data_IF_934556955552
#
_entry.id   IF_934556955552
#
_cell.length_a   1.000
_cell.length_b   1.000
_cell.length_c   1.000
_cell.angle_alpha   90.00
_cell.angle_beta   90.00
_cell.angle_gamma   90.00
#
_symmetry.space_group_name_H-M   'P 1'
#
loop_
_entity.id
_entity.type
_entity.pdbx_description
1 polymer ?
#
# COMPACT_ATOMS: atom_id res chain seq x y z
N UNK A 1 -1.64 -17.85 10.52
CA UNK A 1 -0.62 -16.61 10.21
C UNK A 1 -2.03 -16.65 8.90
N UNK A 2 -2.04 -15.20 8.15
CA UNK A 2 -2.51 -15.17 7.08
C UNK A 2 -1.67 -13.86 6.51
N UNK A 3 -0.87 -13.80 5.67
CA UNK A 3 0.03 -12.58 4.95
C UNK A 3 -0.03 -12.62 3.25
N UNK A 4 -0.41 -11.46 3.47
CA UNK A 4 -0.72 -11.03 2.01
C UNK A 4 0.54 -10.06 1.39
N UNK A 5 0.78 -10.65 0.29
CA UNK A 5 1.73 -9.68 -0.64
C UNK A 5 1.44 -9.18 -1.90
N UNK A 6 1.93 -8.65 -2.67
CA UNK A 6 1.82 -8.61 -4.20
C UNK A 6 2.29 -10.00 -4.85
N UNK A 7 1.27 -10.14 -6.02
CA UNK A 7 1.17 -11.30 -6.63
C UNK A 7 2.48 -11.02 -7.46
N UNK A 8 2.95 -9.89 -8.26
CA UNK A 8 3.89 -10.08 -9.35
C UNK A 8 5.32 -10.06 -8.57
N UNK A 9 5.07 -9.39 -7.92
CA UNK A 9 7.06 -8.89 -7.03
C UNK A 9 7.22 -10.35 -6.20
N UNK A 10 6.28 -10.86 -5.23
CA UNK A 10 6.79 -12.16 -5.32
C UNK A 10 6.91 -13.00 -6.03
N UNK A 11 6.60 -13.69 -7.39
CA UNK A 11 6.70 -14.48 -8.35
C UNK A 11 8.45 -13.61 -8.87
N UNK A 12 8.55 -12.64 -8.86
CA UNK A 12 9.98 -12.37 -9.94
C UNK A 12 11.31 -12.22 -8.53
N UNK A 13 11.95 -12.32 -9.66
CA UNK A 13 13.15 -11.95 -8.77
C UNK A 13 13.84 -10.71 -8.46
N UNK A 14 15.22 -10.53 -8.39
CA UNK A 14 15.36 -8.94 -8.38
C UNK A 14 15.66 -8.83 -9.63
N UNK A 15 15.46 -7.43 -10.32
CA UNK A 15 15.31 -6.95 -10.93
C UNK A 15 17.01 -6.64 -11.61
N UNK A 16 17.85 -6.58 -12.50
CA UNK A 16 18.65 -6.45 -12.96
C UNK A 16 19.82 -7.95 -13.19
N UNK A 17 19.28 -8.65 -12.03
CA UNK A 17 20.11 -10.27 -11.51
C UNK A 17 19.19 -10.76 -12.31
N UNK A 18 19.76 -11.80 -13.09
CA UNK A 18 19.57 -13.04 -13.88
C UNK A 18 18.11 -13.77 -13.50
N UNK A 19 17.62 -14.78 -14.01
CA UNK A 19 16.20 -15.86 -13.36
C UNK A 19 16.40 -16.24 -12.19
N UNK A 20 16.62 -15.60 -10.97
CA UNK A 20 16.75 -15.84 -9.95
C UNK A 20 15.45 -16.16 -9.20
N UNK A 21 14.48 -17.50 -8.56
CA UNK A 21 13.46 -17.61 -8.36
C UNK A 21 13.04 -16.30 -7.24
N UNK A 22 11.66 -15.57 -7.68
CA UNK A 22 11.07 -14.95 -6.53
C UNK A 22 10.98 -15.59 -4.99
N UNK A 23 10.58 -14.28 -4.21
CA UNK A 23 10.39 -15.15 -2.84
C UNK A 23 9.28 -16.06 -2.59
N UNK A 24 8.28 -16.23 -3.52
CA UNK A 24 7.47 -17.82 -3.35
C UNK A 24 8.30 -18.72 -2.57
N UNK A 25 9.40 -19.32 -3.18
CA UNK A 25 10.55 -19.87 -2.79
C UNK A 25 10.40 -20.28 -1.38
N UNK A 26 11.12 -19.01 -0.90
CA UNK A 26 10.86 -18.75 0.70
C UNK A 26 9.50 -19.35 1.44
N UNK A 27 8.56 -18.82 0.61
CA UNK A 27 7.59 -18.56 1.15
C UNK A 27 6.96 -20.14 1.60
N UNK A 28 7.05 -20.90 0.41
CA UNK A 28 6.94 -22.55 0.68
C UNK A 28 7.49 -22.93 1.82
N UNK A 29 9.34 -22.89 1.70
CA UNK A 29 9.87 -23.66 2.66
C UNK A 29 9.23 -22.55 4.18
N UNK A 30 9.04 -21.53 4.24
CA UNK A 30 8.62 -20.90 5.56
C UNK A 30 7.15 -21.87 5.85
N UNK A 31 6.32 -21.65 4.83
CA UNK A 31 5.13 -22.66 5.06
C UNK A 31 5.27 -24.41 5.48
N UNK A 32 6.27 -24.51 4.55
CA UNK A 32 6.44 -26.18 5.30
C UNK A 32 7.26 -26.34 6.71
N UNK A 33 8.22 -25.87 7.09
CA UNK A 33 9.06 -25.84 8.43
C UNK A 33 7.86 -25.68 9.40
N UNK A 34 6.40 -24.48 9.26
CA UNK A 34 5.46 -24.38 10.26
C UNK A 34 4.23 -25.44 9.80
N UNK A 35 4.17 -26.37 9.34
CA UNK A 35 3.11 -27.36 9.20
C UNK A 35 1.97 -26.84 8.50
N UNK A 36 2.15 -26.00 7.02
CA UNK A 36 1.43 -24.52 7.08
C UNK A 36 0.57 -24.00 7.24
N UNK A 37 1.10 -23.65 9.13
CA UNK A 37 0.32 -22.50 9.36
C UNK A 37 0.12 -21.10 9.41
N UNK A 38 1.13 -20.81 8.51
CA UNK A 38 1.50 -19.86 7.48
C UNK A 38 0.56 -19.93 6.32
N UNK A 39 -0.30 -18.66 6.12
CA UNK A 39 -0.71 -18.99 4.80
C UNK A 39 -0.19 -17.46 3.76
N UNK A 40 0.22 -17.32 2.83
CA UNK A 40 0.88 -16.11 2.19
C UNK A 40 -0.23 -16.37 0.75
N UNK A 41 -0.79 -15.35 0.82
CA UNK A 41 -1.84 -14.96 -0.08
C UNK A 41 -0.98 -13.70 -1.25
N UNK A 42 -0.78 -14.10 -2.62
CA UNK A 42 -0.01 -12.93 -3.56
C UNK A 42 -1.87 -12.44 -3.98
N UNK A 43 -1.86 -11.33 -4.05
CA UNK A 43 -2.91 -10.24 -4.30
C UNK A 43 -2.33 -9.63 -5.83
N UNK A 44 -3.23 -10.01 -6.70
CA UNK A 44 -3.13 -9.25 -8.42
C UNK A 44 -3.52 -7.77 -8.51
N UNK A 45 -3.26 -6.68 -7.89
CA UNK A 45 -3.46 -4.97 -7.79
C UNK A 45 -4.30 -5.71 -9.60
N UNK A 46 -3.31 -5.12 -10.52
CA UNK A 46 -3.20 -5.54 -11.92
C UNK A 46 -2.51 -6.22 -12.72
N UNK A 47 -2.80 -6.18 -14.08
CA UNK A 47 -2.28 -7.54 -14.70
C UNK A 47 -0.88 -7.89 -14.94
N UNK A 48 -0.17 -6.23 -14.74
CA UNK A 48 1.38 -6.32 -14.48
C UNK A 48 1.53 -5.60 -13.65
N UNK A 49 3.57 -6.01 -13.39
CA UNK A 49 3.85 -5.24 -11.72
C UNK A 49 3.79 -3.37 -12.44
N UNK A 50 4.36 -3.42 -13.53
CA UNK A 50 4.67 -1.99 -14.37
C UNK A 50 3.27 -1.16 -13.66
N UNK A 51 2.28 -1.31 -14.08
CA UNK A 51 0.74 -0.92 -13.96
C UNK A 51 0.39 -0.22 -12.32
N UNK A 52 0.83 -1.33 -11.62
CA UNK A 52 0.05 -1.01 -10.13
C UNK A 52 0.67 -2.37 -9.51
N UNK A 53 0.77 -2.00 -7.70
CA UNK A 53 1.86 -3.16 -6.90
C UNK A 53 0.30 -2.90 -5.72
N UNK A 54 0.10 -4.09 -5.38
CA UNK A 54 -0.08 -4.27 -3.58
C UNK A 54 0.21 -2.83 -2.96
N UNK A 55 0.08 -2.06 -2.55
CA UNK A 55 0.30 -0.88 -1.53
C UNK A 55 -0.87 -0.57 -0.26
N UNK A 56 -1.29 -1.81 0.52
CA UNK A 56 -2.06 -2.22 1.18
C UNK A 56 -0.51 -2.54 2.40
N UNK A 57 -0.94 -1.98 3.81
CA UNK A 57 -0.10 -2.37 4.67
C UNK A 57 -0.70 -2.60 6.16
N UNK A 58 -1.02 -3.03 7.09
CA UNK A 58 -1.24 -3.18 8.46
C UNK A 58 -0.99 -4.50 8.82
N UNK A 59 -1.09 -4.35 10.24
CA UNK A 59 -1.35 -5.53 11.00
C UNK A 59 -1.87 -6.00 11.93
N UNK A 60 -2.60 -6.76 11.92
CA UNK A 60 -3.81 -6.91 12.97
C UNK A 60 -3.38 -8.25 14.25
N UNK A 61 -3.53 -8.15 15.18
CA UNK A 61 -3.09 -8.57 16.37
C UNK A 61 -4.69 -9.35 17.06
N UNK A 62 -5.53 -9.75 16.72
CA UNK A 62 -6.77 -9.58 18.18
C UNK A 62 -7.22 -8.74 17.27
N UNK A 63 -7.84 -7.81 18.56
CA UNK A 63 -8.53 -6.77 18.29
C UNK A 63 -7.18 -5.34 18.47
N UNK A 64 -6.24 -5.87 17.73
CA UNK A 64 -4.81 -4.42 17.89
C UNK A 64 -4.84 -4.42 16.25
N UNK A 65 -5.42 -3.11 15.80
CA UNK A 65 -4.43 -2.59 14.31
C UNK A 65 -3.46 -1.64 14.42
N UNK A 66 -2.19 -2.48 14.22
CA UNK A 66 -0.87 -1.84 14.02
C UNK A 66 -1.00 -1.33 12.43
N UNK A 67 -1.32 -0.12 12.13
CA UNK A 67 -1.30 0.94 10.81
C UNK A 67 -0.33 1.67 10.86
N UNK A 68 0.82 1.74 9.58
CA UNK A 68 1.73 2.28 9.28
C UNK A 68 1.76 2.19 7.51
N UNK A 69 2.36 3.28 7.29
CA UNK A 69 3.36 3.69 5.67
C UNK A 69 4.06 2.37 5.72
N UNK A 70 4.78 1.75 6.50
CA UNK A 70 6.20 1.02 6.42
C UNK A 70 5.61 -0.38 5.80
N UNK A 71 6.56 -1.23 5.03
CA UNK A 71 6.52 -2.67 4.66
C UNK A 71 7.15 -3.36 5.62
N UNK A 72 6.80 -4.80 5.68
CA UNK A 72 7.78 -5.47 6.28
C UNK A 72 9.09 -5.40 5.69
N UNK A 73 9.99 -4.99 5.89
CA UNK A 73 10.89 -5.43 5.24
C UNK A 73 12.63 -4.50 6.13
N UNK A 74 14.02 -5.66 6.13
CA UNK A 74 15.23 -4.61 6.70
C UNK A 74 15.09 -3.08 6.75
N UNK A 75 14.73 -2.61 5.91
CA UNK A 75 15.22 -0.57 5.81
C UNK A 75 13.98 -0.56 6.71
N UNK A 76 12.57 -0.61 7.10
CA UNK A 76 11.82 -0.23 7.33
C UNK A 76 11.86 -0.90 9.07
N UNK A 77 12.85 -1.25 9.20
CA UNK A 77 12.94 -2.51 10.29
C UNK A 77 14.35 -2.21 10.75
N UNK A 78 15.20 -1.11 10.68
CA UNK A 78 16.26 -0.60 10.78
C UNK A 78 17.29 -2.15 10.80
N UNK A 79 17.72 -2.88 10.25
CA UNK A 79 18.11 -4.47 10.15
C UNK A 79 19.30 -3.66 9.22
N UNK A 80 19.68 -2.55 8.70
CA UNK A 80 20.96 -1.81 7.48
C UNK A 80 20.77 -0.02 8.48
N UNK A 81 22.23 0.09 7.79
CA UNK A 81 22.32 1.41 7.76
C UNK A 81 21.63 2.73 7.30
N UNK A 82 20.95 2.33 6.13
CA UNK A 82 19.79 2.94 5.33
C UNK A 82 18.36 2.61 5.81
N UNK A 83 17.79 3.40 7.05
CA UNK A 83 16.40 3.31 7.17
C UNK A 83 15.54 4.27 6.65
N UNK A 84 14.53 4.44 7.15
CA UNK A 84 12.97 5.00 6.86
C UNK A 84 12.60 5.34 7.87
N UNK A 85 12.24 6.54 8.19
CA UNK A 85 11.73 7.01 9.54
C UNK A 85 9.89 6.87 8.85
N UNK A 86 9.01 6.26 10.04
CA UNK A 86 7.58 6.09 9.54
C UNK A 86 6.08 6.13 10.83
N UNK A 87 5.73 6.55 10.54
CA UNK A 87 4.89 6.72 11.89
C UNK A 87 3.91 5.36 11.83
N UNK A 88 3.86 4.80 12.44
CA UNK A 88 3.16 3.73 13.47
C UNK A 88 1.82 3.55 14.06
N UNK A 89 0.82 3.82 14.20
CA UNK A 89 -0.18 3.88 14.61
C UNK A 89 -0.82 2.95 15.47
N UNK A 90 -1.33 2.40 16.48
CA UNK A 90 -1.41 1.28 17.34
C UNK A 90 -2.40 1.66 17.74
N UNK A 91 -4.05 0.83 17.82
CA UNK A 91 -5.34 1.14 17.20
C UNK A 91 -5.87 0.08 18.45
N UNK A 92 -6.67 0.16 19.80
CA UNK A 92 -7.14 -1.20 20.31
C UNK A 92 -8.75 -0.80 19.85
N UNK A 93 -9.39 -1.92 18.55
CA UNK A 93 -10.70 -1.79 18.38
C UNK A 93 -11.08 -2.67 17.78
N UNK A 94 -11.75 -3.70 18.39
CA UNK A 94 -12.37 -4.86 17.82
C UNK A 94 -13.46 -4.39 16.54
N UNK A 95 -14.15 -3.33 16.55
CA UNK A 95 -15.08 -3.05 15.74
C UNK A 95 -14.20 -2.34 14.17
N UNK A 96 -13.31 -1.75 14.75
CA UNK A 96 -12.04 -1.65 13.44
C UNK A 96 -11.60 -2.70 12.78
N UNK A 97 -11.12 -3.59 13.59
CA UNK A 97 -10.15 -5.07 13.17
C UNK A 97 -11.21 -6.62 12.74
N UNK A 98 -12.20 -5.82 13.43
CA UNK A 98 -13.69 -6.78 12.53
C UNK A 98 -13.73 -6.79 11.71
N UNK A 99 -14.07 -5.48 11.02
CA UNK A 99 -14.23 -4.37 9.56
C UNK A 99 -13.25 -4.88 8.56
N UNK A 100 -11.78 -4.73 9.23
CA UNK A 100 -11.03 -4.54 8.12
C UNK A 100 -10.79 -6.19 7.80
N UNK A 101 -10.80 -7.35 8.71
CA UNK A 101 -10.70 -8.58 8.23
C UNK A 101 -11.99 -9.10 7.50
N UNK A 102 -12.83 -8.36 7.52
CA UNK A 102 -13.75 -8.70 6.76
C UNK A 102 -13.78 -8.66 5.40
N UNK A 103 -13.15 -7.17 5.60
CA UNK A 103 -13.09 -6.52 4.19
C UNK A 103 -11.89 -7.76 3.38
N UNK A 104 -11.02 -8.13 4.22
CA UNK A 104 -10.01 -8.88 3.41
C UNK A 104 -10.27 -10.21 2.95
N UNK A 105 -11.61 -10.79 3.71
CA UNK A 105 -12.33 -12.42 3.74
C UNK A 105 -13.15 -11.78 2.73
N UNK A 106 -14.13 -10.84 2.31
CA UNK A 106 -15.08 -10.73 1.20
C UNK A 106 -14.46 -10.73 0.33
N UNK A 107 -13.10 -9.77 0.28
CA UNK A 107 -12.84 -8.96 -1.40
C UNK A 107 -11.66 -9.66 -1.51
N UNK A 108 -10.65 -10.21 -0.83
CA UNK A 108 -9.61 -10.66 -0.96
C UNK A 108 -9.65 -12.34 -1.09
N UNK A 109 -9.55 -12.84 -0.27
CA UNK A 109 -9.84 -14.79 0.21
C UNK A 109 -10.97 -15.32 -0.62
N UNK A 110 -12.57 -14.59 -0.85
CA UNK A 110 -13.53 -15.28 -2.07
C UNK A 110 -12.90 -14.55 -3.42
N UNK A 111 -11.96 -13.92 -3.82
CA UNK A 111 -11.25 -14.04 -5.11
C UNK A 111 -10.43 -14.73 -5.27
N UNK A 112 -10.86 -15.43 -6.50
CA UNK A 112 -9.93 -16.33 -7.64
C UNK A 112 -9.05 -16.23 -7.96
N UNK A 113 -8.57 -14.16 -8.29
CA UNK A 113 -7.39 -13.84 -8.54
C UNK A 113 -6.37 -14.17 -7.41
N UNK A 114 -6.55 -14.05 -6.24
CA UNK A 114 -5.54 -14.20 -4.93
C UNK A 114 -5.67 -15.42 -5.14
N UNK A 115 -4.24 -16.05 -5.02
CA UNK A 115 -3.22 -16.93 -5.20
C UNK A 115 -2.68 -17.35 -3.78
N UNK A 116 -2.21 -19.11 -3.35
CA UNK A 116 -1.92 -18.98 -2.51
C UNK A 116 -0.12 -19.13 -2.88
N UNK A 117 0.76 -18.23 -2.27
CA UNK A 117 2.09 -18.46 -2.74
C UNK A 117 3.29 -19.35 -2.14
N UNK A 118 2.37 -20.32 -1.05
CA UNK A 118 2.83 -21.17 -0.39
C UNK A 118 2.86 -22.50 -0.94
N UNK A 119 2.19 -22.20 -1.91
CA UNK A 119 1.66 -23.74 -2.37
C UNK A 119 2.40 -23.94 -4.03
N UNK A 120 3.01 -24.88 -4.43
CA UNK A 120 3.54 -25.53 -5.97
C UNK A 120 2.10 -24.87 -6.90
N UNK A 121 2.67 -24.99 -7.97
CA UNK A 121 1.81 -24.88 -9.12
C UNK A 121 0.91 -23.51 -9.55
N UNK A 122 1.93 -22.37 -9.03
CA UNK A 122 1.01 -21.27 -9.20
C UNK A 122 0.70 -20.85 -10.37
N UNK A 123 -0.02 -20.27 -10.67
CA UNK A 123 -1.16 -20.20 -11.99
C UNK A 123 -0.28 -18.88 -12.44
N UNK A 124 0.11 -18.67 -13.80
CA UNK A 124 0.80 -16.91 -14.56
C UNK A 124 -0.18 -16.29 -14.31
N UNK A 125 0.21 -15.24 -14.18
CA UNK A 125 -1.09 -13.99 -14.56
C UNK A 125 -1.36 -14.03 -16.14
N UNK A 126 -0.78 -14.24 -16.85
CA UNK A 126 -1.69 -14.25 -18.32
C UNK A 126 -2.89 -15.58 -17.74
N UNK A 127 -2.81 -16.72 -17.53
CA UNK A 127 -3.75 -17.67 -16.83
C UNK A 127 -5.16 -17.33 -16.14
N UNK A 128 -4.49 -15.93 -15.21
CA UNK A 128 -5.30 -15.06 -13.97
C UNK A 128 -6.10 -13.86 -15.11
N UNK A 129 -5.90 -13.84 -15.81
CA UNK A 129 -5.83 -12.09 -16.51
C UNK A 129 -7.87 -12.12 -16.40
N UNK A 130 -8.59 -12.60 -16.84
CA UNK A 130 -10.26 -12.90 -16.33
C UNK A 130 -10.38 -12.39 -14.66
N UNK A 131 -9.87 -13.36 -13.93
CA UNK A 131 -9.90 -13.53 -13.14
C UNK A 131 -9.69 -11.85 -11.98
N UNK A 132 -8.40 -11.23 -12.61
CA UNK A 132 -7.41 -10.44 -12.12
C UNK A 132 -8.95 -8.73 -12.65
N UNK A 133 -9.18 -8.97 -14.09
CA UNK A 133 -10.14 -7.75 -14.09
C UNK A 133 -11.60 -7.83 -13.51
N UNK A 134 -11.95 -9.22 -12.85
CA UNK A 134 -13.35 -9.25 -12.31
C UNK A 134 -12.62 -8.68 -10.52
N UNK A 135 -11.52 -8.87 -10.27
CA UNK A 135 -10.84 -8.68 -9.14
C UNK A 135 -10.58 -6.93 -9.08
N UNK A 136 -9.99 -6.57 -9.93
CA UNK A 136 -9.87 -5.26 -10.03
C UNK A 136 -11.13 -4.24 -10.23
N UNK A 137 -12.38 -4.49 -10.62
CA UNK A 137 -13.85 -4.32 -10.56
C UNK A 137 -13.94 -3.79 -9.13
N UNK A 138 -14.21 -5.10 -8.53
CA UNK A 138 -14.33 -5.46 -7.25
C UNK A 138 -13.50 -4.69 -6.38
N UNK A 139 -12.69 -4.08 -5.96
CA UNK A 139 -12.14 -3.26 -5.45
C UNK A 139 -12.21 -2.10 -5.65
N UNK A 140 -12.60 -1.41 -6.99
CA UNK A 140 -12.64 0.05 -6.65
C UNK A 140 -14.18 0.09 -6.53
N UNK A 141 -14.91 -1.00 -6.18
CA UNK A 141 -16.47 -1.00 -5.67
C UNK A 141 -16.61 -1.08 -4.08
N UNK A 142 -15.16 -1.88 -4.13
CA UNK A 142 -15.47 -2.38 -2.38
C UNK A 142 -15.35 -1.32 -1.85
N UNK A 143 -16.03 -1.37 -0.20
CA UNK A 143 -15.97 -0.53 1.14
C UNK A 143 -15.81 -1.38 2.28
N UNK A 144 -14.84 -0.87 3.22
CA UNK A 144 -15.01 -1.40 4.56
C UNK A 144 -16.64 -1.04 4.72
N UNK A 145 -17.33 -2.56 5.45
CA UNK A 145 -18.29 -2.04 6.39
C UNK A 145 -18.22 -1.88 7.50
N UNK A 146 -18.34 -1.04 8.26
CA UNK A 146 -18.61 -0.77 9.70
C UNK A 146 -19.94 0.09 10.05
N UNK A 147 -20.06 -0.23 11.73
CA UNK A 147 -20.99 0.59 12.38
C UNK A 147 -20.68 1.47 12.52
N UNK A 148 -21.03 3.18 11.98
CA UNK A 148 -20.95 4.54 12.61
C UNK A 148 -20.75 4.38 14.22
N UNK A 149 -20.02 4.57 15.16
CA UNK A 149 -20.45 4.63 16.82
C UNK A 149 -20.25 5.93 16.52
N UNK A 150 -20.90 6.91 17.41
CA UNK A 150 -20.98 7.98 17.52
C UNK A 150 -19.67 8.27 19.05
N UNK A 151 -18.76 9.11 18.82
CA UNK A 151 -17.03 9.39 19.48
C UNK A 151 -17.75 10.03 20.57
N UNK A 152 -17.09 10.08 22.03
CA UNK A 152 -17.29 11.23 22.57
C UNK A 152 -15.90 12.22 22.59
N UNK A 153 -15.89 13.44 23.01
CA UNK A 153 -15.33 14.74 23.32
C UNK A 153 -13.43 13.77 23.08
N UNK A 154 -13.35 12.82 23.99
CA UNK A 154 -12.56 12.07 24.30
C UNK A 154 -12.25 11.21 23.39
N UNK A 155 -12.43 10.80 22.11
CA UNK A 155 -12.13 10.21 21.35
C UNK A 155 -11.64 10.05 20.31
N UNK A 156 -11.15 9.34 19.83
CA UNK A 156 -10.08 9.96 18.07
C UNK A 156 -11.14 8.78 17.20
N UNK A 157 -11.77 9.55 16.17
CA UNK A 157 -12.85 9.07 15.13
C UNK A 157 -11.96 8.70 14.25
N UNK A 158 -12.58 7.37 13.66
CA UNK A 158 -11.30 6.58 12.88
C UNK A 158 -12.31 6.15 11.75
N UNK A 159 -12.35 6.74 10.64
CA UNK A 159 -12.91 5.97 9.33
C UNK A 159 -12.36 5.35 8.19
N UNK A 160 -12.30 4.04 8.23
CA UNK A 160 -11.29 3.25 7.00
C UNK A 160 -12.63 3.42 5.70
N UNK A 161 -10.69 3.45 4.88
CA UNK A 161 -11.29 4.01 3.80
C UNK A 161 -10.31 3.07 2.63
N UNK A 162 -10.94 2.92 1.22
CA UNK A 162 -10.63 1.81 0.19
C UNK A 162 -9.99 3.56 -0.87
N UNK A 163 -9.20 3.08 -1.01
CA UNK A 163 -8.16 4.01 -2.54
C UNK A 163 -8.04 3.20 -3.65
N UNK A 164 -8.33 3.22 -4.53
CA UNK A 164 -8.03 2.58 -5.96
C UNK A 164 -8.31 3.24 -7.56
N UNK A 165 -7.58 3.56 -8.09
CA UNK A 165 -7.43 4.44 -9.20
C UNK A 165 -7.45 5.43 -9.39
N UNK A 166 -8.06 6.39 -10.12
CA UNK A 166 -8.56 7.82 -10.69
C UNK A 166 -10.05 8.12 -9.99
N UNK A 167 -10.24 7.16 -11.13
CA UNK A 167 -11.97 7.56 -10.81
C UNK A 167 -12.52 6.86 -10.36
N UNK A 168 -13.88 7.79 -9.48
CA UNK A 168 -14.58 6.67 -8.39
C UNK A 168 -13.64 6.71 -6.80
N UNK A 169 -12.17 6.68 -6.65
CA UNK A 169 -12.10 7.02 -5.48
C UNK A 169 -12.16 7.78 -4.50
N UNK A 170 -12.77 7.55 -3.71
CA UNK A 170 -13.61 7.76 -1.99
C UNK A 170 -12.46 8.50 -1.46
N UNK A 171 -11.40 7.74 -0.68
CA UNK A 171 -10.23 8.10 -0.63
C UNK A 171 -9.36 9.22 -1.08
N UNK A 172 -9.52 9.65 -2.23
CA UNK A 172 -9.00 10.62 -3.26
C UNK A 172 -9.69 11.96 -2.64
N UNK A 173 -11.44 11.47 -2.62
CA UNK A 173 -12.49 12.92 -2.63
C UNK A 173 -12.16 13.31 -1.11
N UNK A 174 -11.83 12.31 -0.68
CA UNK A 174 -12.12 12.78 0.98
C UNK A 174 -11.25 13.81 1.13
N UNK A 175 -9.99 13.25 1.27
CA UNK A 175 -8.63 14.03 0.77
C UNK A 175 -8.77 15.53 0.75
N UNK A 176 -9.46 15.18 -0.75
CA UNK A 176 -9.81 16.52 -1.14
C UNK A 176 -10.90 17.45 -0.71
N UNK A 177 -11.47 17.05 -0.36
CA UNK A 177 -12.87 17.76 0.90
C UNK A 177 -11.80 18.27 2.48
N UNK A 178 -11.29 17.58 2.89
CA UNK A 178 -10.31 17.87 3.64
C UNK A 178 -9.86 19.24 3.57
N UNK A 179 -8.80 19.16 2.44
CA UNK A 179 -7.78 20.41 1.80
C UNK A 179 -9.10 21.49 2.13
N UNK A 180 -9.99 21.30 1.47
CA UNK A 180 -10.98 22.26 1.14
C UNK A 180 -11.59 23.19 2.12
N UNK A 181 -11.30 22.09 3.30
CA UNK A 181 -12.17 22.50 4.55
C UNK A 181 -11.61 23.43 5.57
N UNK A 182 -9.95 23.11 4.83
CA UNK A 182 -9.09 23.82 5.93
C UNK A 182 -8.91 25.31 5.73
N UNK A 183 -9.26 25.84 7.00
CA UNK A 183 -9.39 27.19 7.55
C UNK A 183 -8.46 27.78 8.34
N UNK A 184 -7.10 27.49 8.58
CA UNK A 184 -6.08 28.24 9.13
C UNK A 184 -4.98 27.45 8.77
N UNK A 185 -4.39 25.94 8.95
CA UNK A 185 -3.65 25.57 8.39
C UNK A 185 -3.42 23.90 7.87
N UNK A 186 -2.29 24.06 7.45
CA UNK A 186 -2.73 22.15 6.98
C UNK A 186 -0.91 22.10 6.80
N UNK A 187 -0.97 20.85 7.37
CA UNK A 187 0.47 20.34 7.32
C UNK A 187 0.72 18.79 6.92
N UNK A 188 1.29 18.59 5.18
CA UNK A 188 1.59 17.53 4.73
C UNK A 188 2.70 16.46 4.78
N UNK A 189 3.07 15.58 5.23
CA UNK A 189 3.96 14.64 5.40
C UNK A 189 4.15 13.94 4.34
N UNK A 190 5.26 13.30 2.98
CA UNK A 190 5.02 12.40 1.94
C UNK A 190 6.40 12.40 1.68
N UNK A 191 6.95 11.09 1.51
CA UNK A 191 8.22 10.92 0.77
C UNK A 191 8.70 12.02 -0.70
N UNK A 192 6.97 11.65 -1.18
CA UNK A 192 7.44 12.12 -2.84
C UNK A 192 5.86 13.20 -3.04
N UNK A 193 6.27 14.57 -3.65
CA UNK A 193 5.46 15.96 -3.77
C UNK A 193 5.08 15.90 -4.96
N UNK A 194 4.00 14.77 -5.45
CA UNK A 194 3.53 14.92 -6.71
C UNK A 194 2.02 14.69 -7.01
N UNK A 195 1.40 15.68 -6.34
CA UNK A 195 0.26 15.55 -6.01
C UNK A 195 -0.64 15.48 -7.57
N UNK A 196 -1.92 15.21 -7.56
CA UNK A 196 -2.07 15.18 -8.81
C UNK A 196 -3.09 16.58 -8.96
N UNK A 197 -2.98 17.30 -10.49
CA UNK A 197 -3.88 18.34 -10.66
C UNK A 197 -4.82 19.33 -10.11
N UNK A 198 -6.08 18.56 -9.68
CA UNK A 198 -6.97 19.17 -8.94
C UNK A 198 -6.47 19.19 -7.10
N UNK A 199 -5.50 18.50 -6.78
CA UNK A 199 -5.07 18.86 -5.40
C UNK A 199 -4.32 19.59 -5.52
N UNK A 200 -3.63 20.44 -6.55
CA UNK A 200 -2.39 21.21 -6.86
C UNK A 200 -3.41 22.57 -6.35
N UNK A 201 -4.53 22.50 -7.57
CA UNK A 201 -5.74 23.48 -7.47
C UNK A 201 -6.17 23.70 -5.94
N UNK A 202 -6.18 22.78 -5.17
CA UNK A 202 -6.97 23.07 -3.93
C UNK A 202 -6.12 23.64 -2.98
N UNK A 203 -5.01 23.02 -3.49
CA UNK A 203 -3.91 23.54 -2.29
C UNK A 203 -3.01 25.00 -2.56
N UNK A 204 -3.39 25.40 -3.64
CA UNK A 204 -3.60 26.70 -4.55
C UNK A 204 -4.67 27.77 -3.70
N UNK A 205 -6.03 27.00 -3.72
CA UNK A 205 -7.03 27.73 -3.53
C UNK A 205 -6.74 28.16 -2.01
N UNK A 206 -5.92 26.96 -0.78
CA UNK A 206 -5.76 27.45 0.66
C UNK A 206 -4.87 28.80 0.57
N UNK A 207 -3.80 28.84 -0.62
CA UNK A 207 -2.89 29.54 -0.12
C UNK A 207 -3.64 30.85 -0.46
N UNK A 208 -4.26 31.40 -1.65
CA UNK A 208 -5.13 32.36 -2.25
C UNK A 208 -5.92 32.58 -0.35
N UNK A 209 -6.70 31.79 0.05
CA UNK A 209 -7.46 32.34 1.42
C UNK A 209 -6.40 32.73 2.39
N UNK A 210 -4.84 32.60 2.43
CA UNK A 210 -4.02 33.09 3.82
C UNK A 210 -3.97 31.70 4.05
N UNK A 211 -4.34 30.57 4.22
CA UNK A 211 -3.78 29.55 4.96
C UNK A 211 -2.49 29.23 5.16
N UNK A 212 -2.29 28.71 5.92
CA UNK A 212 -0.85 27.97 5.87
C UNK A 212 -0.53 26.19 5.47
N UNK A 213 0.13 26.55 4.75
CA UNK A 213 0.35 25.25 4.11
C UNK A 213 2.24 24.56 4.17
N UNK A 214 2.51 23.70 5.40
CA UNK A 214 3.64 23.41 5.69
C UNK A 214 3.54 21.95 4.73
N UNK A 215 4.83 21.99 4.33
CA UNK A 215 5.10 20.31 3.41
C UNK A 215 6.44 19.92 3.74
N UNK A 216 6.48 18.77 4.10
CA UNK A 216 7.26 18.17 4.58
C UNK A 216 7.71 17.06 3.66
N UNK A 217 8.81 16.82 3.28
CA UNK A 217 9.56 15.80 1.88
C UNK A 217 10.41 15.36 1.93
N UNK A 218 10.96 13.86 1.69
CA UNK A 218 12.21 12.76 1.69
C UNK A 218 13.06 13.93 0.84
N UNK A 219 14.22 13.76 1.42
CA UNK A 219 15.37 14.44 0.77
C UNK A 219 15.64 13.78 -0.60
N UNK A 220 15.90 13.49 -1.58
CA UNK A 220 16.20 13.08 -3.39
C UNK A 220 17.08 11.78 -2.77
N UNK A 221 17.79 11.91 -2.39
CA UNK A 221 18.96 10.58 -1.74
C UNK A 221 18.42 9.79 -1.11
N UNK A 222 17.20 9.95 -0.42
CA UNK A 222 16.33 8.97 0.48
C UNK A 222 15.39 8.16 -0.37
N UNK A 223 15.04 8.80 -2.21
CA UNK A 223 14.20 8.18 -2.74
C UNK A 223 14.60 7.17 -2.94
N UNK A 224 13.38 6.02 -3.42
CA UNK A 224 13.68 4.61 -3.77
C UNK A 224 14.40 4.47 -5.09
N UNK A 225 14.19 5.51 -5.41
CA UNK A 225 14.35 5.29 -7.46
C UNK A 225 15.87 6.23 -7.39
N UNK A 226 15.89 7.45 -6.56
CA UNK A 226 17.34 7.60 -6.59
C UNK A 226 18.68 6.44 -7.08
N UNK A 227 19.16 7.67 -8.07
CA UNK A 227 20.75 6.64 -8.19
C UNK A 227 21.82 7.20 -8.38
N UNK A 228 23.07 7.12 -7.19
CA UNK A 228 23.95 8.17 -7.40
C UNK A 228 24.73 7.83 -8.81
N UNK A 229 25.39 9.33 -8.80
CA UNK A 229 25.98 9.83 -10.17
C UNK A 229 26.88 8.88 -10.52
N UNK A 230 27.70 7.73 -9.66
CA UNK A 230 28.15 7.35 -10.15
C UNK A 230 27.91 5.82 -10.92
N UNK A 231 26.55 5.66 -10.75
CA UNK A 231 25.95 4.05 -10.89
C UNK A 231 24.59 4.42 -11.95
N UNK A 232 24.41 6.01 -12.46
CA UNK A 232 23.97 6.52 -13.64
C UNK A 232 23.77 5.78 -14.56
N UNK A 233 24.63 4.72 -15.23
CA UNK A 233 24.63 4.01 -16.76
C UNK A 233 24.50 2.39 -16.92
N UNK A 234 24.57 1.95 -14.83
CA UNK A 234 24.93 1.07 -14.64
C UNK A 234 23.01 0.22 -14.97
N UNK A 235 22.27 1.33 -14.06
CA UNK A 235 20.86 0.51 -13.30
C UNK A 235 20.04 1.01 -14.40
N UNK A 236 18.76 0.47 -14.88
CA UNK A 236 17.51 0.60 -15.20
C UNK A 236 17.37 1.66 -15.93
N UNK A 237 17.97 2.63 -17.29
CA UNK A 237 18.07 3.28 -17.47
C UNK A 237 16.24 4.78 -17.35
N UNK A 238 16.37 5.99 -17.38
CA UNK A 238 15.45 6.41 -17.62
C UNK A 238 14.57 6.66 -16.48
N UNK A 239 14.37 5.28 -15.78
CA UNK A 239 13.15 5.89 -14.27
C UNK A 239 13.73 6.87 -13.42
N UNK A 240 15.17 6.89 -12.97
CA UNK A 240 15.13 7.88 -12.11
C UNK A 240 14.98 9.39 -12.16
N UNK A 241 14.86 10.21 -14.04
CA UNK A 241 14.62 11.42 -14.76
C UNK A 241 13.59 11.48 -14.56
N UNK A 242 12.08 10.52 -14.19
CA UNK A 242 10.59 10.94 -13.92
C UNK A 242 10.25 11.44 -12.82
N UNK A 243 10.97 11.24 -11.60
CA UNK A 243 11.09 11.83 -10.39
C UNK A 243 11.88 12.82 -9.52
N UNK A 244 13.60 13.11 -10.24
CA UNK A 244 13.37 14.19 -10.14
C UNK A 244 12.93 15.88 -10.67
#
# INVERSE_FOLDING_TARGET
IKVFVDFHRAQRGLIGKGKQGGNHLMYQAMAARHEHQIEIYGVPVKGRELLGVLHLKGFIFDDILLYSGASLNDIYLHQQERYRFDRYHQIHSQALTCSMVNYVDDVFLKSEAVQRLDRTGIPGAKQLKGQIRRFKHNLRTSQYRFESIPANSQEIAITPMVGLGKRGNQLNRMIRNLVRATEREIFICTPYFNPPKELNKDIEALLKRGCKVTIVVGDKTANDFFIPPEEKFTTIGGLPYLYE
#
